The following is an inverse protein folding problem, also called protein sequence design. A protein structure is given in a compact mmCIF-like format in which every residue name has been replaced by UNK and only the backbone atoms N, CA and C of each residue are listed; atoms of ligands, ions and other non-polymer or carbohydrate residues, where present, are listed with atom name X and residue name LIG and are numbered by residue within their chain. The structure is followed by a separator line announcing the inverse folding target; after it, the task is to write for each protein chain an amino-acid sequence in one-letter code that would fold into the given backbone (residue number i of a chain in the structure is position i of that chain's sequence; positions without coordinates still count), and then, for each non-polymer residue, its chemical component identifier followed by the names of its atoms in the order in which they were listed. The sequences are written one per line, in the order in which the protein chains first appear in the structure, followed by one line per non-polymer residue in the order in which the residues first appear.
data_IF_528771010005
#
_entry.id   IF_528771010005
#
_cell.length_a   1.000
_cell.length_b   1.000
_cell.length_c   1.000
_cell.angle_alpha   90.00
_cell.angle_beta   90.00
_cell.angle_gamma   90.00
#
_symmetry.space_group_name_H-M   'P 1'
#
loop_
_entity.id
_entity.type
_entity.pdbx_description
1 polymer ?
#
# COMPACT_ATOMS: atom_id res chain seq x y z
N UNK A 1 15.01 -24.85 0.67
CA UNK A 1 14.03 -25.11 1.00
C UNK A 1 12.82 -23.53 1.33
N UNK A 2 12.22 -23.67 0.12
CA UNK A 2 11.60 -22.30 0.23
C UNK A 2 10.19 -22.81 0.93
N UNK A 3 9.95 -21.95 2.30
CA UNK A 3 8.60 -22.27 3.20
C UNK A 3 7.61 -21.74 2.28
N UNK A 4 6.81 -23.19 1.87
CA UNK A 4 5.84 -22.39 0.68
C UNK A 4 4.58 -22.54 2.05
N UNK A 5 4.74 -21.61 3.45
CA UNK A 5 3.75 -20.71 4.21
C UNK A 5 3.33 -19.53 3.39
N UNK A 6 2.15 -19.33 3.02
CA UNK A 6 2.06 -18.33 3.11
C UNK A 6 1.96 -17.44 4.14
N UNK A 7 2.55 -15.69 3.80
CA UNK A 7 2.93 -15.14 5.24
C UNK A 7 1.27 -14.70 5.57
N UNK A 8 0.97 -15.62 6.68
CA UNK A 8 -0.26 -15.24 7.62
C UNK A 8 0.21 -14.55 8.25
N UNK A 9 0.46 -13.09 8.02
CA UNK A 9 0.52 -12.71 8.80
C UNK A 9 -0.35 -12.58 10.10
N UNK A 10 -0.22 -12.89 11.26
CA UNK A 10 -0.80 -13.39 12.32
C UNK A 10 -2.07 -12.45 12.90
N UNK A 11 -1.89 -11.41 12.34
CA UNK A 11 -2.81 -9.89 12.10
C UNK A 11 -3.52 -10.17 10.73
N UNK A 12 -4.87 -9.70 10.72
CA UNK A 12 -5.98 -9.66 9.67
C UNK A 12 -6.16 -7.98 9.73
N UNK A 13 -6.70 -7.73 8.45
CA UNK A 13 -7.46 -6.22 8.71
C UNK A 13 -8.97 -7.06 9.42
N UNK A 14 -9.59 -5.78 10.08
CA UNK A 14 -10.90 -6.13 10.04
C UNK A 14 -11.48 -4.59 9.55
N UNK A 15 -13.32 -5.20 9.06
CA UNK A 15 -14.00 -4.33 9.13
C UNK A 15 -14.54 -3.47 10.45
N UNK A 16 -14.15 -4.37 11.92
CA UNK A 16 -14.62 -3.63 12.61
C UNK A 16 -13.50 -3.02 13.35
N UNK A 17 -12.68 -2.58 12.76
CA UNK A 17 -11.56 -1.59 13.52
C UNK A 17 -12.06 0.11 13.88
N UNK A 18 -11.38 0.27 14.63
CA UNK A 18 -11.79 1.66 15.36
C UNK A 18 -11.32 2.57 14.26
N UNK A 19 -12.07 3.38 13.53
CA UNK A 19 -12.14 4.50 12.89
C UNK A 19 -10.36 4.32 11.99
N UNK A 20 -10.70 3.73 11.32
CA UNK A 20 -9.19 3.15 10.59
C UNK A 20 -8.37 4.47 10.13
N UNK A 21 -7.41 4.79 9.83
CA UNK A 21 -6.22 5.45 9.59
C UNK A 21 -5.55 4.75 9.22
N UNK A 22 -5.37 5.25 7.64
CA UNK A 22 -4.39 4.67 6.79
C UNK A 22 -3.01 5.93 5.81
N UNK A 23 -2.27 5.83 6.58
CA UNK A 23 -0.78 6.68 6.27
C UNK A 23 -0.36 5.99 5.29
N UNK A 24 -0.03 6.57 3.82
CA UNK A 24 0.53 6.25 2.53
C UNK A 24 1.46 6.64 2.33
N UNK A 25 2.52 6.39 1.23
CA UNK A 25 3.14 6.92 0.21
C UNK A 25 2.57 7.88 -0.84
N UNK A 26 2.81 9.53 -0.58
CA UNK A 26 2.78 10.07 -1.64
C UNK A 26 1.79 10.88 -2.25
N UNK A 27 2.27 11.97 -2.63
CA UNK A 27 1.04 13.24 -3.48
C UNK A 27 0.69 12.58 -5.12
N UNK A 28 1.97 11.49 -5.46
CA UNK A 28 2.38 10.84 -6.79
C UNK A 28 2.53 9.67 -6.83
N UNK A 29 2.86 8.78 -5.86
CA UNK A 29 3.45 7.63 -5.99
C UNK A 29 2.17 6.36 -6.56
N UNK A 30 2.69 5.76 -7.17
CA UNK A 30 1.42 5.12 -7.80
C UNK A 30 1.99 3.63 -6.80
N UNK A 31 2.68 3.59 -6.29
CA UNK A 31 2.80 2.39 -5.39
C UNK A 31 1.86 2.71 -4.27
N UNK A 32 2.48 3.80 -3.71
CA UNK A 32 1.29 3.88 -2.03
C UNK A 32 0.20 4.42 -2.95
N UNK A 33 -0.36 4.97 -3.78
CA UNK A 33 -1.36 4.95 -4.01
C UNK A 33 -2.23 3.97 -4.11
N UNK A 34 -1.67 2.60 -5.14
CA UNK A 34 -2.25 1.25 -5.06
C UNK A 34 -2.41 0.59 -3.47
N UNK A 35 -1.53 1.31 -3.35
CA UNK A 35 -1.65 0.39 -2.02
C UNK A 35 -2.70 0.93 -0.90
N UNK A 36 -2.84 2.27 -1.06
CA UNK A 36 -3.82 2.92 -0.39
C UNK A 36 -5.12 2.64 -0.45
N UNK A 37 -5.40 2.20 -2.03
CA UNK A 37 -6.79 1.64 -2.75
C UNK A 37 -7.07 0.56 -2.54
N UNK A 38 -6.31 -0.44 -2.36
CA UNK A 38 -6.44 -1.96 -1.19
C UNK A 38 -7.36 -1.83 0.03
N UNK A 39 -6.69 -1.09 0.74
CA UNK A 39 -7.49 -0.01 2.06
C UNK A 39 -8.75 0.55 1.78
N UNK A 40 -8.75 1.45 1.23
CA UNK A 40 -10.31 2.50 0.84
C UNK A 40 -10.97 1.00 0.14
N UNK A 41 -10.97 0.14 -0.44
CA UNK A 41 -11.68 -0.68 -1.02
C UNK A 41 -12.44 -1.54 0.02
N UNK A 42 -11.50 -2.25 0.94
CA UNK A 42 -11.48 -3.06 2.15
C UNK A 42 -12.32 -2.03 2.75
N UNK A 43 -12.27 -0.87 3.39
CA UNK A 43 -13.13 -0.13 4.49
C UNK A 43 -14.57 0.33 3.93
N UNK A 44 -14.61 0.37 2.90
CA UNK A 44 -15.47 0.68 1.78
C UNK A 44 -15.54 2.53 2.28
N UNK A 45 -14.73 3.58 1.76
CA UNK A 45 -14.84 4.80 2.26
C UNK A 45 -14.67 5.25 3.93
N UNK A 46 -14.40 4.42 4.89
CA UNK A 46 -14.79 4.57 6.19
C UNK A 46 -13.65 4.74 6.86
N UNK A 47 -12.23 4.55 6.39
CA UNK A 47 -10.91 5.12 6.64
C UNK A 47 -10.46 6.25 6.25
N UNK A 48 -10.02 6.91 7.25
CA UNK A 48 -9.41 8.14 6.96
C UNK A 48 -7.91 7.94 5.74
N UNK A 49 -8.39 8.61 4.70
CA UNK A 49 -6.83 8.12 4.16
C UNK A 49 -5.90 9.63 3.76
N UNK A 50 -4.63 9.39 4.44
CA UNK A 50 -3.64 10.65 4.29
C UNK A 50 -2.45 10.28 3.63
N UNK A 51 -2.31 10.90 2.97
CA UNK A 51 -0.98 10.58 1.74
C UNK A 51 -0.12 11.47 2.14
N UNK A 52 1.51 10.57 2.44
CA UNK A 52 2.52 11.45 3.33
C UNK A 52 3.59 10.97 2.52
N UNK A 53 4.60 12.51 2.10
CA UNK A 53 6.03 12.25 1.47
C UNK A 53 7.24 12.53 2.55
N UNK A 54 8.31 11.86 2.28
CA UNK A 54 9.08 11.85 3.15
C UNK A 54 9.73 13.93 3.55
N UNK A 55 9.27 13.76 5.10
CA UNK A 55 9.66 14.93 5.54
C UNK A 55 8.44 15.77 6.11
N UNK A 56 7.13 15.03 5.50
CA UNK A 56 5.78 15.78 5.96
C UNK A 56 5.90 15.75 7.48
N UNK A 57 6.33 15.11 8.07
CA UNK A 57 5.99 14.54 9.55
C UNK A 57 7.51 14.05 9.88
N UNK A 58 7.86 15.63 11.10
CA UNK A 58 8.70 15.51 11.50
C UNK A 58 8.67 14.89 13.17
N UNK A 59 7.33 14.74 13.95
CA UNK A 59 6.99 14.41 15.13
C UNK A 59 5.51 13.91 14.75
N UNK A 60 5.31 12.85 15.91
CA UNK A 60 4.13 12.42 15.98
C UNK A 60 2.87 13.05 15.92
N UNK A 61 3.29 14.45 16.36
CA UNK A 61 1.96 15.61 16.73
C UNK A 61 1.95 15.65 15.14
N UNK A 62 2.35 15.78 14.28
CA UNK A 62 1.96 16.24 13.00
C UNK A 62 1.40 15.05 12.29
N UNK A 63 0.71 13.99 13.10
CA UNK A 63 -0.27 13.14 12.03
C UNK A 63 -1.56 13.30 12.82
N UNK A 64 -2.94 12.62 12.39
CA UNK A 64 -4.31 12.84 12.78
C UNK A 64 -4.53 12.12 14.13
N UNK A 65 -5.10 12.52 14.92
CA UNK A 65 -5.07 12.18 16.50
C UNK A 65 -5.05 10.14 16.05
N UNK A 66 -4.30 9.58 16.72
CA UNK A 66 -3.98 8.19 16.88
C UNK A 66 -4.85 7.24 17.81
N UNK A 67 -5.34 8.43 18.85
CA UNK A 67 -5.82 7.60 20.44
C UNK A 67 -6.80 6.33 19.86
N UNK A 68 -6.79 4.96 20.28
CA UNK A 68 -7.62 4.40 20.19
C UNK A 68 -7.88 3.90 18.35
N UNK A 69 -7.48 4.61 17.71
CA UNK A 69 -7.70 3.90 16.34
C UNK A 69 -6.70 2.60 15.86
N UNK A 70 -7.29 2.43 14.67
CA UNK A 70 -6.58 1.13 13.97
C UNK A 70 -5.43 2.02 12.45
N UNK A 71 -4.58 1.92 12.85
CA UNK A 71 -3.51 2.78 12.00
C UNK A 71 -2.80 1.47 11.24
N UNK A 72 -2.86 2.02 9.91
CA UNK A 72 -2.00 1.47 8.79
C UNK A 72 -1.13 2.53 8.15
N UNK A 73 0.09 2.10 8.16
CA UNK A 73 1.42 2.36 7.54
C UNK A 73 1.63 1.83 6.18
N UNK A 74 1.62 2.35 4.90
CA UNK A 74 1.38 1.79 3.62
C UNK A 74 2.57 2.14 2.81
N UNK A 75 3.57 1.60 2.24
CA UNK A 75 5.13 1.50 1.46
C UNK A 75 5.79 2.81 1.69
N UNK A 76 5.60 3.16 2.63
CA UNK A 76 6.75 3.62 3.91
C UNK A 76 6.68 3.65 5.07
N UNK A 77 7.75 3.91 5.37
CA UNK A 77 8.74 3.99 6.88
C UNK A 77 8.61 5.12 7.47
N UNK A 78 7.87 5.19 9.08
CA UNK A 78 8.75 6.28 10.07
C UNK A 78 9.64 6.10 10.37
N UNK A 79 10.46 7.11 11.62
CA UNK A 79 11.58 6.68 12.39
C UNK A 79 10.95 5.90 13.16
N UNK A 80 11.85 5.19 13.88
CA UNK A 80 11.78 3.98 14.88
C UNK A 80 10.67 4.72 16.46
N UNK A 81 11.21 6.51 16.68
CA UNK A 81 10.86 6.90 17.56
C UNK A 81 9.13 7.54 17.23
N UNK A 82 8.94 8.20 16.11
CA UNK A 82 7.97 8.25 15.32
C UNK A 82 6.98 6.54 15.61
N UNK A 83 7.66 5.49 14.87
CA UNK A 83 6.29 4.22 15.29
C UNK A 83 5.83 4.37 16.36
N UNK A 84 7.08 4.16 17.76
CA UNK A 84 7.17 4.17 18.68
C UNK A 84 5.98 4.74 19.67
N UNK A 85 5.85 6.29 19.03
CA UNK A 85 4.81 7.16 19.15
C UNK A 85 3.41 6.51 19.17
N UNK A 86 3.64 6.01 17.54
CA UNK A 86 1.97 5.36 17.58
C UNK A 86 1.88 4.40 18.08
N UNK A 87 2.69 3.35 18.14
CA UNK A 87 2.35 2.00 18.96
C UNK A 87 1.47 2.19 19.75
N UNK A 88 2.06 3.36 20.83
CA UNK A 88 1.65 3.74 22.19
C UNK A 88 0.25 4.30 22.31
N UNK A 89 -0.15 5.01 21.19
CA UNK A 89 -1.51 5.22 21.14
C UNK A 89 -2.42 4.90 20.52
N UNK A 90 -2.02 4.01 19.49
CA UNK A 90 -3.20 3.26 18.44
C UNK A 90 -3.84 1.96 19.08
N UNK A 91 -4.71 1.91 18.81
CA UNK A 91 -5.12 0.34 19.54
C UNK A 91 -4.39 -0.42 18.32
N UNK A 92 -4.41 -0.45 17.08
CA UNK A 92 -3.54 -0.98 16.12
C UNK A 92 -2.47 -0.23 15.30
N UNK A 93 -1.57 -1.54 15.32
CA UNK A 93 -0.53 -0.62 14.32
C UNK A 93 -0.16 -1.89 13.30
N UNK A 94 -0.40 -1.43 11.88
CA UNK A 94 0.27 -2.70 11.04
C UNK A 94 0.93 -1.94 9.68
N UNK A 95 2.31 -2.02 9.81
CA UNK A 95 2.97 -1.14 8.95
C UNK A 95 3.49 -2.36 7.80
N UNK A 96 3.38 -1.77 6.29
CA UNK A 96 3.65 -2.63 5.40
C UNK A 96 4.23 -2.00 4.08
N UNK A 97 5.53 -2.49 4.21
CA UNK A 97 6.81 -1.60 3.09
C UNK A 97 7.59 -2.47 2.69
N UNK A 98 8.55 -2.37 1.68
CA UNK A 98 9.38 -2.44 1.25
C UNK A 98 10.91 -1.62 0.81
N UNK A 99 11.05 -0.90 1.19
CA UNK A 99 12.50 -0.01 1.34
C UNK A 99 13.31 -1.43 2.29
N UNK A 100 14.26 -1.03 1.94
CA UNK A 100 15.48 -1.90 2.34
C UNK A 100 16.37 -0.77 3.24
N UNK A 101 16.49 0.13 3.14
CA UNK A 101 17.33 1.40 4.39
C UNK A 101 15.64 1.34 5.46
N UNK A 102 14.94 1.66 5.06
CA UNK A 102 13.58 1.36 6.35
C UNK A 102 13.99 -0.14 6.59
N UNK A 103 13.62 -1.40 7.07
CA UNK A 103 13.61 -2.57 7.05
C UNK A 103 14.95 -2.53 8.28
N UNK A 104 16.19 -2.01 7.33
CA UNK A 104 17.40 -1.85 8.54
C UNK A 104 17.43 -1.39 9.75
N UNK A 105 16.88 -0.38 9.70
CA UNK A 105 16.93 0.93 10.83
C UNK A 105 15.81 -0.02 11.86
N UNK A 106 14.89 -0.73 11.14
CA UNK A 106 13.94 -1.03 12.14
C UNK A 106 13.70 -2.28 12.27
N UNK A 107 15.54 -2.84 12.54
CA UNK A 107 15.71 -4.25 12.80
C UNK A 107 15.99 -4.28 14.36
N UNK A 108 14.62 -5.19 14.63
CA UNK A 108 14.59 -5.86 16.34
C UNK A 108 13.39 -4.88 16.41
N UNK A 109 12.50 -4.00 15.75
CA UNK A 109 11.36 -3.13 16.17
C UNK A 109 10.40 -4.36 16.88
N UNK A 110 9.86 -4.44 17.97
CA UNK A 110 8.91 -5.23 18.51
C UNK A 110 7.69 -4.90 18.51
N UNK A 111 6.57 -4.68 17.88
CA UNK A 111 4.93 -4.37 18.12
C UNK A 111 4.75 -4.63 18.52
N UNK A 112 3.80 -3.98 19.96
CA UNK A 112 2.84 -4.75 20.87
C UNK A 112 1.12 -4.69 20.25
N UNK A 113 0.66 -4.17 19.62
CA UNK A 113 -0.37 -4.08 18.94
C UNK A 113 -0.44 -3.97 17.71
N UNK A 114 -0.09 -4.38 17.33
CA UNK A 114 0.18 -5.61 15.55
C UNK A 114 1.39 -6.02 14.94
N UNK A 115 1.41 -5.56 13.81
CA UNK A 115 2.73 -6.00 13.09
C UNK A 115 3.44 -5.12 12.37
N UNK A 116 4.88 -5.05 12.09
CA UNK A 116 5.67 -4.09 11.27
C UNK A 116 6.61 -5.50 10.46
N UNK A 117 5.96 -5.12 8.86
CA UNK A 117 6.29 -6.47 8.01
C UNK A 117 6.89 -5.87 7.16
N UNK A 118 8.04 -6.31 6.55
CA UNK A 118 9.02 -5.78 5.64
C UNK A 118 8.90 -7.70 4.11
N UNK A 119 8.58 -6.89 3.24
CA UNK A 119 9.37 -8.12 1.86
C UNK A 119 10.10 -7.13 0.67
N UNK A 120 11.19 -7.73 0.66
CA UNK A 120 11.81 -6.94 -0.71
C UNK A 120 11.14 -7.51 -1.86
N UNK A 121 10.56 -8.65 -2.32
CA UNK A 121 10.26 -9.16 -3.46
C UNK A 121 8.97 -8.57 -4.05
N UNK A 122 8.51 -7.77 -3.19
CA UNK A 122 6.76 -7.42 -3.16
C UNK A 122 6.81 -6.14 -3.02
N UNK A 123 5.97 -5.34 -3.83
CA UNK A 123 6.28 -3.77 -4.07
C UNK A 123 4.90 -3.74 -2.52
N UNK A 124 4.62 -1.85 -2.22
CA UNK A 124 3.92 -1.71 -1.24
C UNK A 124 2.48 -2.14 -1.58
N UNK A 125 1.82 -1.93 -2.53
CA UNK A 125 0.92 -2.16 -3.49
C UNK A 125 0.72 -3.45 -3.39
N UNK A 126 1.52 -4.45 -3.79
CA UNK A 126 1.51 -5.68 -3.87
C UNK A 126 0.89 -6.39 -2.50
N UNK A 127 1.85 -5.74 -0.88
CA UNK A 127 1.91 -6.24 -0.13
C UNK A 127 0.21 -5.87 0.83
N UNK A 128 0.08 -4.87 0.33
CA UNK A 128 -1.12 -3.88 0.89
C UNK A 128 -2.76 -4.86 0.40
N UNK A 129 -2.23 -4.86 -1.23
CA UNK A 129 -3.52 -6.00 -2.06
C UNK A 129 -3.91 -7.64 -1.24
N UNK A 130 -2.73 -8.18 -1.03
CA UNK A 130 -2.67 -9.47 -0.32
C UNK A 130 -2.96 -9.14 1.27
N UNK A 131 -2.50 -8.04 1.73
CA UNK A 131 -3.19 -8.16 3.14
C UNK A 131 -4.78 -7.54 3.60
N UNK A 132 -5.40 -6.85 2.46
CA UNK A 132 -6.56 -6.77 2.18
C UNK A 132 -7.50 -7.61 1.73
N UNK A 133 -6.83 -7.93 0.87
CA UNK A 133 -8.26 -8.84 -0.22
C UNK A 133 -7.23 -10.11 -0.21
N UNK A 134 -7.11 -10.70 0.39
CA UNK A 134 -5.94 -12.27 0.68
C UNK A 134 -6.92 -13.45 -0.73
N UNK A 135 -8.18 -13.43 -0.36
CA UNK A 135 -8.99 -14.88 -1.28
C UNK A 135 -9.03 -13.71 -2.45
N UNK A 136 -9.02 -12.56 -3.03
CA UNK A 136 -9.01 -11.90 -4.34
C UNK A 136 -7.98 -12.22 -5.13
N UNK A 137 -8.42 -12.09 -6.73
CA UNK A 137 -6.81 -12.44 -7.68
C UNK A 137 -6.48 -10.49 -7.55
N UNK A 138 -5.37 -10.63 -8.11
CA UNK A 138 -4.40 -9.40 -7.84
C UNK A 138 -4.86 -9.14 -9.14
N UNK A 139 -4.92 -7.18 -8.97
CA UNK A 139 -5.68 -6.92 -10.45
C UNK A 139 -4.37 -6.69 -11.60
N UNK A 140 -4.19 -6.34 -12.64
CA UNK A 140 -3.43 -6.13 -13.59
C UNK A 140 -2.84 -4.88 -13.61
N UNK A 141 -3.64 -3.50 -12.56
CA UNK A 141 -3.09 -2.70 -12.13
C UNK A 141 -1.88 -2.72 -11.28
N UNK A 142 -2.49 -3.65 -9.74
CA UNK A 142 -1.18 -3.76 -9.32
C UNK A 142 0.27 -4.79 -9.66
N UNK A 143 -0.39 -5.68 -10.34
CA UNK A 143 0.74 -6.46 -11.25
C UNK A 143 1.69 -5.39 -11.86
N UNK A 144 1.07 -4.54 -12.32
CA UNK A 144 2.10 -3.75 -13.33
C UNK A 144 2.91 -2.36 -12.26
N UNK A 145 2.17 -2.19 -11.30
CA UNK A 145 2.12 -0.97 -10.63
C UNK A 145 3.94 -1.52 -9.90
N UNK A 146 3.70 -3.30 -9.64
CA UNK A 146 4.98 -3.65 -8.62
C UNK A 146 5.78 -4.05 -10.03
N UNK A 147 6.03 -4.32 -11.31
CA UNK A 147 6.38 -4.60 -12.11
C UNK A 147 7.57 -3.11 -12.29
N UNK A 148 7.16 -2.16 -12.19
CA UNK A 148 7.73 -1.17 -12.66
C UNK A 148 8.50 -0.11 -11.10
N UNK A 149 8.04 -0.27 -10.23
CA UNK A 149 8.19 0.13 -8.59
C UNK A 149 9.59 -1.23 -8.44
N UNK A 150 9.18 -2.32 -8.41
CA UNK A 150 10.60 -3.05 -8.48
C UNK A 150 11.85 -3.66 -9.83
N UNK A 151 11.22 -2.44 -10.64
CA UNK A 151 12.33 -2.50 -12.18
C UNK A 151 12.52 -3.60 -12.98
N UNK A 152 11.29 -4.61 -12.64
CA UNK A 152 11.50 -5.99 -13.14
C UNK A 152 11.34 -6.15 -14.60
N UNK A 153 9.96 -5.31 -15.13
CA UNK A 153 10.20 -5.65 -16.53
C UNK A 153 9.81 -6.66 -17.05
N UNK A 154 8.58 -7.41 -16.13
CA UNK A 154 8.52 -8.96 -16.69
C UNK A 154 7.38 -8.50 -17.67
N UNK A 155 6.30 -8.15 -17.48
CA UNK A 155 5.18 -8.20 -19.01
C UNK A 155 5.55 -7.36 -19.98
N UNK A 156 5.51 -7.90 -21.00
CA UNK A 156 5.28 -6.47 -22.33
C UNK A 156 4.51 -5.51 -22.41
N UNK A 157 3.30 -6.07 -21.10
CA UNK A 157 2.15 -5.01 -21.24
C UNK A 157 2.50 -3.89 -20.38
N UNK A 158 3.18 -4.16 -19.36
CA UNK A 158 3.84 -2.51 -18.19
C UNK A 158 3.82 -1.96 -19.01
N UNK A 159 4.44 -1.51 -19.79
CA UNK A 159 5.56 -0.02 -21.16
C UNK A 159 3.40 0.66 -21.25
N UNK A 160 2.95 -0.14 -21.85
CA UNK A 160 1.82 0.39 -22.19
C UNK A 160 0.56 0.61 -21.73
N UNK A 161 0.69 -0.19 -20.23
CA UNK A 161 -0.60 0.23 -19.21
C UNK A 161 -0.19 1.05 -18.28
N UNK A 162 1.06 1.19 -17.91
CA UNK A 162 1.97 2.29 -16.93
C UNK A 162 1.44 3.54 -17.40
N UNK A 163 1.92 3.78 -18.98
CA UNK A 163 1.84 5.24 -19.81
C UNK A 163 0.42 5.71 -19.52
N UNK A 164 -0.08 4.41 -19.82
CA UNK A 164 -2.02 4.97 -19.83
C UNK A 164 -2.36 5.18 -18.42
N UNK A 165 -1.89 4.50 -17.71
CA UNK A 165 -1.95 5.20 -16.03
C UNK A 165 -1.17 6.26 -15.39
N UNK A 166 -0.05 6.72 -16.38
CA UNK A 166 0.59 8.07 -15.89
C UNK A 166 -0.80 9.50 -16.50
N UNK A 167 -1.25 9.04 -17.03
CA UNK A 167 -2.35 10.06 -17.76
C UNK A 167 -3.64 10.09 -16.70
N UNK A 168 -4.03 9.42 -15.55
CA UNK A 168 -4.87 9.02 -14.55
C UNK A 168 -4.91 10.40 -13.84
N UNK A 169 -6.08 10.39 -12.92
CA UNK A 169 -5.47 11.24 -11.83
C UNK A 169 -5.53 10.08 -10.53
N UNK A 170 -4.92 10.83 -9.67
CA UNK A 170 -5.04 10.01 -8.50
C UNK A 170 -5.96 9.79 -7.46
N UNK A 171 -7.19 9.17 -7.89
CA UNK A 171 -8.65 8.98 -7.50
C UNK A 171 -9.08 7.34 -7.40
N UNK A 172 -9.52 7.39 -6.34
CA UNK A 172 -9.69 5.75 -6.02
C UNK A 172 -10.87 5.16 -6.70
N UNK A 173 -11.78 6.24 -6.95
CA UNK A 173 -12.47 5.67 -8.10
C UNK A 173 -12.04 5.62 -9.02
N UNK A 174 -11.55 6.13 -9.59
CA UNK A 174 -10.99 5.95 -11.07
C UNK A 174 -10.13 4.83 -10.92
N UNK A 175 -9.26 4.49 -10.22
CA UNK A 175 -8.40 3.40 -9.82
C UNK A 175 -8.73 1.91 -9.27
N UNK A 176 -9.90 2.11 -9.06
CA UNK A 176 -10.74 1.12 -8.71
C UNK A 176 -11.32 0.24 -10.18
N UNK A 177 -11.98 1.29 -11.00
CA UNK A 177 -12.42 1.51 -12.29
C UNK A 177 -11.33 0.00 -13.02
N UNK A 178 -10.34 0.68 -12.68
CA UNK A 178 -9.21 0.52 -14.57
C UNK A 178 -8.50 -0.90 -13.57
N UNK A 179 -8.78 -0.99 -11.93
CA UNK A 179 -7.96 -2.09 -11.26
C UNK A 179 -9.06 -3.79 -11.84
N UNK A 180 -10.32 -3.23 -12.01
CA UNK A 180 -11.20 -3.97 -12.37
C UNK A 180 -11.77 -4.51 -13.99
N UNK A 181 -11.47 -4.11 -14.85
CA UNK A 181 -11.26 -3.90 -16.53
C UNK A 181 -11.40 -5.77 -16.97
N UNK A 182 -12.30 -5.32 -17.52
CA UNK A 182 -12.16 -6.72 -18.76
C UNK A 182 -11.26 -6.00 -19.75
N UNK A 183 -11.08 -7.84 -20.00
CA UNK A 183 -10.00 -7.90 -21.46
C UNK A 183 -10.28 -6.86 -22.40
N UNK A 184 -11.45 -6.20 -22.93
CA UNK A 184 -11.27 -5.56 -24.19
C UNK A 184 -11.42 -4.01 -23.34
N UNK A 185 -11.49 -3.61 -22.53
CA UNK A 185 -10.80 -2.67 -21.17
C UNK A 185 -9.59 -2.20 -21.15
N UNK A 186 -9.03 -3.64 -20.70
CA UNK A 186 -7.83 -3.40 -21.01
C UNK A 186 -6.70 -3.05 -21.85
N UNK A 187 -7.37 -3.87 -22.77
CA UNK A 187 -6.81 -3.39 -24.26
C UNK A 187 -6.55 -2.29 -25.01
N UNK A 188 -8.37 -1.61 -24.25
CA UNK A 188 -8.32 -0.01 -24.79
C UNK A 188 -7.86 0.94 -24.27
N UNK A 189 -7.65 0.78 -22.76
CA UNK A 189 -6.84 1.39 -22.43
C UNK A 189 -5.32 1.45 -22.66
N UNK A 190 -4.63 0.58 -22.87
CA UNK A 190 -3.01 -0.15 -23.15
C UNK A 190 -2.67 0.51 -24.67
N UNK A 191 -4.00 0.78 -25.12
CA UNK A 191 -4.04 1.27 -26.46
C UNK A 191 -3.76 2.55 -26.14
N UNK A 192 -3.72 3.13 -25.47
CA UNK A 192 -3.70 5.24 -25.52
C UNK A 192 -2.15 5.31 -25.20
N UNK A 193 -1.68 4.20 -23.98
CA UNK A 193 -0.24 4.24 -23.16
C UNK A 193 0.83 3.88 -25.02
N UNK A 194 0.80 3.30 -26.04
CA UNK A 194 0.91 3.15 -27.13
C UNK A 194 0.69 4.19 -28.08
N UNK A 195 0.45 5.07 -27.84
CA UNK A 195 0.23 6.34 -28.82
C UNK A 195 0.86 7.36 -28.39
N UNK A 196 1.75 7.47 -27.01
CA UNK A 196 2.77 8.29 -26.71
C UNK A 196 3.86 8.53 -27.16
#
# INVERSE_FOLDING_TARGET
MKTILPLQLLVKPSKKDPQPLVLFHGRSCPDGFAAALAAWRYYGGQAELVGLDHGDTQSVDDLPPLAGRAVYILDFSFSEDILRAIEERAERLVLLDHHKSAAEKLTGFACRCGVVHFDMDKSGARLAWEFFHPEETLPDLVRYVEDRDLWNWQYPESAAFLAALDMEPFDFARWQEIAFFDPAQTAAFMARGQAM
#
